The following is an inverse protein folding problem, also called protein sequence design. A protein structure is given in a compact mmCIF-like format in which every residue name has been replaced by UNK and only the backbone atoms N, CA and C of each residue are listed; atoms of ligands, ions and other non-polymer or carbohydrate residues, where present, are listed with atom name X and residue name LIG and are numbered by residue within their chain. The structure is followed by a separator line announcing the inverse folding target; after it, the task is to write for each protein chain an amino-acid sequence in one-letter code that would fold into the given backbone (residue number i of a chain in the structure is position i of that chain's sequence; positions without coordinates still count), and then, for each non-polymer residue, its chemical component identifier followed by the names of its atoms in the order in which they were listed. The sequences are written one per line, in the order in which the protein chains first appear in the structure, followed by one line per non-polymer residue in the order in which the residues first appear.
data_IF_529142458272
#
_entry.id   IF_529142458272
#
_cell.length_a   1.000
_cell.length_b   1.000
_cell.length_c   1.000
_cell.angle_alpha   90.00
_cell.angle_beta   90.00
_cell.angle_gamma   90.00
#
_symmetry.space_group_name_H-M   'P 1'
#
loop_
_entity.id
_entity.type
_entity.pdbx_description
1 polymer ?
#
# COMPACT_ATOMS: atom_id res chain seq x y z
N UNK A 1 -1.82 -0.34 10.84
CA UNK A 1 -0.48 -0.30 10.70
C UNK A 1 0.07 -0.77 9.39
N UNK A 2 0.19 1.09 8.61
CA UNK A 2 0.39 0.55 7.14
C UNK A 2 1.73 0.24 7.12
N UNK A 3 1.90 -0.55 6.32
CA UNK A 3 3.50 -1.47 6.38
C UNK A 3 4.07 -1.45 4.60
N UNK A 4 5.32 -0.35 4.51
CA UNK A 4 5.54 0.04 3.12
C UNK A 4 7.26 -0.34 3.83
N UNK A 5 7.94 -1.12 2.60
CA UNK A 5 8.97 -2.08 2.12
C UNK A 5 9.71 -1.66 1.51
N UNK A 6 10.52 -0.64 1.14
CA UNK A 6 11.14 0.27 -0.18
C UNK A 6 12.88 -0.93 -0.33
N UNK A 7 12.75 -1.88 -1.28
CA UNK A 7 14.09 -2.79 -1.29
C UNK A 7 14.70 -2.12 -2.59
N UNK A 8 15.99 -1.05 -2.62
CA UNK A 8 16.74 -0.70 -3.63
C UNK A 8 17.92 -1.79 -3.36
N UNK A 9 18.18 -2.76 -4.63
CA UNK A 9 19.14 -3.44 -4.62
C UNK A 9 20.18 -2.96 -6.05
N UNK A 10 21.30 -2.70 -5.21
CA UNK A 10 21.96 -2.58 -6.31
C UNK A 10 23.33 -3.48 -6.77
N UNK A 11 23.77 -3.33 -7.89
CA UNK A 11 24.35 -4.32 -9.04
C UNK A 11 25.74 -3.53 -9.41
N UNK A 12 27.10 -3.68 -8.60
CA UNK A 12 28.67 -3.59 -9.20
C UNK A 12 28.66 -3.21 -10.73
N UNK A 13 29.05 -1.82 -11.46
CA UNK A 13 30.42 -2.34 -11.84
C UNK A 13 31.33 -1.07 -11.44
N UNK A 14 32.04 -1.26 -10.85
CA UNK A 14 33.35 -0.76 -11.21
C UNK A 14 33.42 1.08 -10.76
N UNK A 15 34.61 1.11 -9.64
CA UNK A 15 35.69 1.89 -9.13
C UNK A 15 35.02 3.40 -9.35
N UNK A 16 34.82 4.00 -7.93
CA UNK A 16 35.19 5.37 -8.20
C UNK A 16 35.24 5.55 -6.47
N UNK A 17 36.72 6.55 -5.73
CA UNK A 17 37.32 6.45 -4.73
C UNK A 17 35.91 7.19 -4.19
N UNK A 18 35.41 7.13 -3.08
CA UNK A 18 34.95 7.63 -1.58
C UNK A 18 35.31 8.95 -2.08
N UNK A 19 34.44 10.26 -2.39
CA UNK A 19 34.84 11.77 -2.12
C UNK A 19 34.53 11.91 -0.78
N UNK A 20 35.59 11.56 0.11
CA UNK A 20 35.48 11.52 1.60
C UNK A 20 34.60 13.33 1.96
N UNK A 21 34.19 13.72 1.28
CA UNK A 21 32.89 14.48 1.60
C UNK A 21 31.66 14.47 0.92
N UNK A 22 31.05 13.06 0.70
CA UNK A 22 29.92 12.80 -0.19
C UNK A 22 29.35 12.07 1.06
N UNK A 23 29.35 11.05 1.73
CA UNK A 23 28.89 10.51 2.24
C UNK A 23 28.17 11.15 3.30
N UNK A 24 28.63 12.26 3.71
CA UNK A 24 28.06 13.24 4.90
C UNK A 24 26.87 13.89 4.68
N UNK A 25 26.67 13.64 3.79
CA UNK A 25 25.35 14.42 3.06
C UNK A 25 23.67 14.05 2.66
N UNK A 26 23.66 12.29 3.44
CA UNK A 26 22.38 11.80 3.11
C UNK A 26 21.66 12.23 3.97
N UNK A 27 21.63 12.87 5.37
CA UNK A 27 20.72 13.64 6.32
C UNK A 27 20.60 14.39 5.67
N UNK A 28 21.47 15.45 5.37
CA UNK A 28 20.35 16.85 4.25
C UNK A 28 19.73 16.60 3.17
N UNK A 29 19.61 15.45 2.72
CA UNK A 29 18.63 15.35 1.39
C UNK A 29 17.39 15.23 2.16
N UNK A 30 17.37 14.29 3.30
CA UNK A 30 15.95 14.10 3.72
C UNK A 30 15.24 15.10 4.16
N UNK A 31 14.72 15.60 3.78
CA UNK A 31 13.75 17.18 4.75
C UNK A 31 12.74 16.75 5.36
N UNK A 32 11.83 15.42 5.19
CA UNK A 32 10.93 15.23 6.03
C UNK A 32 11.68 13.79 7.13
N UNK A 33 11.39 14.29 8.65
CA UNK A 33 12.21 13.68 9.64
C UNK A 33 11.14 12.25 9.89
N UNK A 34 10.69 11.94 8.66
CA UNK A 34 9.99 10.40 8.74
C UNK A 34 10.87 9.28 8.17
N UNK A 35 11.73 10.17 7.44
CA UNK A 35 12.61 8.90 6.54
C UNK A 35 13.73 8.88 7.45
N UNK A 36 14.28 7.73 7.52
CA UNK A 36 15.45 7.38 8.32
C UNK A 36 16.09 6.28 7.61
N UNK A 37 17.89 6.93 7.34
CA UNK A 37 18.92 5.52 7.17
C UNK A 37 18.96 4.45 7.63
N UNK A 38 18.60 3.32 6.81
CA UNK A 38 18.58 1.70 7.91
C UNK A 38 20.10 1.43 7.18
N UNK A 39 20.44 1.66 5.94
CA UNK A 39 21.49 0.93 5.71
C UNK A 39 21.98 1.79 5.05
N UNK A 40 23.78 1.82 4.93
CA UNK A 40 24.85 2.72 3.47
C UNK A 40 25.93 1.84 3.66
N UNK A 41 26.08 1.20 2.34
CA UNK A 41 27.35 0.67 2.20
C UNK A 41 27.63 0.59 0.52
N UNK A 42 28.65 0.44 0.46
CA UNK A 42 28.81 0.06 -1.23
C UNK A 42 28.03 -0.30 -2.19
N UNK A 43 27.37 -1.30 -1.74
CA UNK A 43 26.59 -2.10 -2.77
C UNK A 43 25.04 -2.06 -2.05
N UNK A 44 24.66 -1.19 -1.24
CA UNK A 44 23.48 -1.00 -0.56
C UNK A 44 22.87 0.05 0.37
N UNK A 45 21.93 1.15 -0.02
CA UNK A 45 21.15 1.92 0.59
C UNK A 45 20.27 1.42 0.41
N UNK A 46 19.51 1.70 2.27
CA UNK A 46 18.45 1.12 2.97
C UNK A 46 17.62 2.42 3.11
N UNK A 47 16.61 2.87 3.11
CA UNK A 47 15.89 3.83 3.91
C UNK A 47 15.15 3.71 3.94
N UNK A 48 14.07 3.85 5.48
CA UNK A 48 12.67 3.26 5.79
C UNK A 48 12.07 4.64 6.16
N UNK A 49 10.88 5.05 5.41
CA UNK A 49 9.69 5.77 6.06
C UNK A 49 8.47 5.72 6.81
N UNK A 50 8.52 5.78 7.80
CA UNK A 50 7.62 6.00 8.96
C UNK A 50 6.34 6.50 9.46
N UNK A 51 5.34 5.89 9.92
CA UNK A 51 3.78 6.83 9.48
C UNK A 51 3.38 7.34 8.46
N UNK A 52 3.53 6.00 7.46
CA UNK A 52 3.08 6.40 5.90
C UNK A 52 1.58 7.01 5.85
N UNK A 53 1.17 7.80 5.37
CA UNK A 53 0.05 8.37 4.59
C UNK A 53 0.08 8.11 3.60
N UNK A 54 -1.47 8.60 2.74
CA UNK A 54 -1.88 8.75 1.88
C UNK A 54 -0.95 9.35 0.87
N UNK A 55 -0.46 10.34 1.13
CA UNK A 55 0.18 11.62 0.55
C UNK A 55 1.74 11.02 0.14
N UNK A 56 1.95 9.88 0.75
CA UNK A 56 3.48 9.62 0.53
C UNK A 56 3.39 8.38 -0.22
N UNK A 57 2.10 8.16 -1.19
CA UNK A 57 2.17 7.37 -2.73
C UNK A 57 3.02 8.29 -3.72
N UNK A 58 3.52 7.47 -4.69
CA UNK A 58 4.37 8.37 -5.68
C UNK A 58 5.44 7.86 -5.80
N UNK A 59 6.33 8.05 -6.77
CA UNK A 59 7.40 7.70 -7.39
C UNK A 59 8.71 8.46 -6.31
N UNK A 60 9.66 7.90 -6.56
CA UNK A 60 10.92 8.38 -5.62
C UNK A 60 12.19 8.07 -6.62
N UNK A 61 12.79 8.71 -6.26
CA UNK A 61 14.13 9.13 -6.86
C UNK A 61 15.67 8.90 -5.99
N UNK A 62 16.18 7.90 -6.22
CA UNK A 62 17.40 7.47 -5.76
C UNK A 62 18.08 8.32 -6.64
N UNK A 63 19.10 9.32 -6.58
CA UNK A 63 20.13 10.22 -7.30
C UNK A 63 21.46 9.61 -6.69
N UNK A 64 22.87 9.29 -7.62
CA UNK A 64 23.81 9.03 -7.28
C UNK A 64 24.64 10.49 -8.18
N UNK A 65 25.14 10.77 -7.60
CA UNK A 65 25.88 12.14 -7.71
C UNK A 65 27.51 11.24 -8.71
N UNK A 66 27.74 10.33 -9.29
CA UNK A 66 27.86 10.38 -10.32
C UNK A 66 28.53 11.74 -11.72
N UNK A 67 29.94 10.92 -12.30
CA UNK A 67 29.70 11.58 -13.68
C UNK A 67 30.03 10.40 -14.50
N UNK A 68 28.76 10.37 -15.69
CA UNK A 68 27.50 10.88 -15.59
C UNK A 68 26.61 10.74 -14.25
N UNK A 69 25.98 11.67 -13.98
CA UNK A 69 24.97 10.92 -12.39
C UNK A 69 24.01 9.91 -12.85
N UNK A 70 24.12 9.12 -11.93
CA UNK A 70 22.60 7.50 -12.02
C UNK A 70 21.91 8.02 -11.23
N UNK A 71 20.51 7.61 -11.61
CA UNK A 71 19.22 7.21 -11.07
C UNK A 71 18.50 6.37 -11.11
N UNK A 72 18.25 6.03 -9.51
CA UNK A 72 16.90 4.47 -9.08
C UNK A 72 15.38 5.24 -8.91
N UNK A 73 14.90 4.55 -9.64
CA UNK A 73 13.14 4.85 -9.10
C UNK A 73 12.73 3.72 -8.79
N UNK A 74 11.91 4.01 -7.49
CA UNK A 74 11.00 3.28 -7.16
C UNK A 74 9.28 4.04 -6.66
N UNK A 75 8.66 3.00 -7.20
CA UNK A 75 7.08 3.36 -7.05
C UNK A 75 6.26 3.19 -5.95
N UNK A 76 6.07 3.70 -5.05
CA UNK A 76 5.53 2.92 -3.90
C UNK A 76 3.81 3.50 -3.89
N UNK A 77 3.22 2.33 -3.68
CA UNK A 77 2.15 2.47 -2.91
C UNK A 77 1.56 2.19 -1.60
N UNK A 78 0.55 2.97 -1.38
CA UNK A 78 -0.02 2.94 0.09
C UNK A 78 -1.58 2.00 -0.05
N UNK A 79 -1.41 1.14 0.83
CA UNK A 79 -2.28 -0.30 0.82
C UNK A 79 -3.33 0.37 2.30
N UNK A 80 -4.79 0.42 1.77
CA UNK A 80 -6.01 0.05 3.06
C UNK A 80 -6.37 -0.46 3.22
N UNK A 81 -5.95 -1.15 4.47
CA UNK A 81 -7.09 -2.36 4.49
C UNK A 81 -8.87 -1.94 4.70
N UNK A 82 -9.61 -3.31 4.03
CA UNK A 82 -11.57 -2.38 4.23
C UNK A 82 -11.32 -2.35 5.80
N UNK A 83 -12.58 -1.56 6.27
CA UNK A 83 -13.15 -1.39 7.58
C UNK A 83 -14.22 -2.67 7.75
N UNK A 84 -14.17 -2.81 8.66
CA UNK A 84 -15.32 -3.49 9.13
C UNK A 84 -16.88 -4.09 8.35
N UNK A 85 -16.62 -5.19 7.63
CA UNK A 85 -17.71 -5.23 6.89
C UNK A 85 -19.40 -4.82 7.55
N UNK A 86 -20.21 -3.89 7.13
CA UNK A 86 -21.43 -3.70 8.11
C UNK A 86 -22.49 -4.58 6.69
N UNK A 87 -23.20 -5.22 7.42
CA UNK A 87 -24.24 -6.03 7.00
C UNK A 87 -25.67 -5.32 7.02
N UNK A 88 -26.78 -4.90 6.34
CA UNK A 88 -27.92 -4.63 5.80
C UNK A 88 -28.55 -4.92 5.48
N UNK A 89 -29.87 -5.45 5.86
CA UNK A 89 -31.43 -6.04 4.83
C UNK A 89 -32.21 -4.33 5.11
N UNK A 90 -32.55 -4.57 3.12
CA UNK A 90 -33.53 -4.04 2.44
C UNK A 90 -34.43 -3.06 3.40
N UNK A 91 -34.88 -4.27 3.98
CA UNK A 91 -36.51 -4.68 4.60
C UNK A 91 -36.24 -4.11 6.00
N UNK A 92 -35.57 -4.20 6.99
CA UNK A 92 -34.99 -3.96 8.12
C UNK A 92 -35.60 -4.37 8.81
N UNK A 93 -36.49 -5.83 8.56
CA UNK A 93 -36.92 -6.61 9.60
C UNK A 93 -36.84 -8.16 8.65
N UNK A 94 -36.12 -9.33 8.92
CA UNK A 94 -36.20 -10.32 7.95
C UNK A 94 -37.10 -11.34 8.69
N UNK A 95 -37.91 -11.49 7.96
CA UNK A 95 -38.78 -12.57 8.06
C UNK A 95 -39.04 -13.81 7.43
N UNK A 96 -38.67 -14.84 8.42
CA UNK A 96 -38.54 -16.27 7.69
C UNK A 96 -39.20 -16.98 6.96
N UNK A 97 -39.24 -17.61 5.78
CA UNK A 97 -39.40 -17.58 4.65
C UNK A 97 -39.80 -16.48 3.48
N UNK A 98 -39.29 -15.32 3.58
CA UNK A 98 -39.51 -14.43 2.67
C UNK A 98 -38.01 -14.14 2.35
N UNK A 99 -38.27 -13.77 0.59
CA UNK A 99 -36.70 -13.59 -0.16
C UNK A 99 -36.44 -12.47 0.85
N UNK A 100 -35.14 -11.72 1.14
CA UNK A 100 -34.81 -10.69 1.53
C UNK A 100 -33.27 -10.41 0.77
N UNK A 101 -33.14 -9.07 0.64
CA UNK A 101 -32.05 -8.05 0.08
C UNK A 101 -31.53 -8.04 1.21
N UNK A 102 -30.03 -8.43 1.38
CA UNK A 102 -28.72 -8.43 2.10
C UNK A 102 -27.83 -7.55 0.97
N UNK A 103 -27.20 -6.29 1.74
CA UNK A 103 -26.04 -5.89 1.21
C UNK A 103 -24.85 -5.91 2.01
N UNK A 104 -24.16 -5.89 1.80
CA UNK A 104 -22.94 -5.87 2.63
C UNK A 104 -21.49 -4.94 2.12
N UNK A 105 -21.10 -3.99 2.81
CA UNK A 105 -20.54 -2.84 2.38
C UNK A 105 -19.59 -2.59 3.58
N UNK A 106 -18.03 -2.62 2.95
CA UNK A 106 -16.81 -2.64 3.55
C UNK A 106 -15.85 -1.08 2.82
N UNK A 107 -16.18 -0.03 3.68
CA UNK A 107 -15.59 1.12 3.45
C UNK A 107 -14.16 1.15 3.32
N UNK A 108 -13.18 2.13 2.96
CA UNK A 108 -12.02 2.88 2.78
C UNK A 108 -10.49 1.78 2.65
N UNK A 109 -11.04 0.98 1.62
CA UNK A 109 -10.10 -0.03 1.45
C UNK A 109 -9.38 0.70 -0.54
N UNK A 110 -7.95 0.23 0.37
CA UNK A 110 -7.20 0.46 -1.28
C UNK A 110 -6.31 -0.81 -1.46
N UNK A 111 -6.54 -1.06 -2.90
CA UNK A 111 -7.24 -1.57 -3.43
C UNK A 111 -8.41 -1.66 -3.01
N UNK A 112 -9.52 -1.31 -4.02
CA UNK A 112 -11.31 -1.61 -3.50
C UNK A 112 -10.77 -3.93 -3.47
N UNK A 113 -11.99 -3.90 -2.14
CA UNK A 113 -12.05 -5.10 -1.30
C UNK A 113 -12.43 -6.00 -1.91
N UNK A 114 -12.33 -7.28 -1.94
CA UNK A 114 -13.38 -8.05 -2.49
C UNK A 114 -14.31 -8.95 -1.58
N UNK A 115 -15.47 -8.65 -1.56
CA UNK A 115 -16.52 -8.71 -0.85
C UNK A 115 -16.87 -10.65 -1.11
N UNK A 116 -17.46 -11.63 -0.34
CA UNK A 116 -17.69 -13.33 -0.71
C UNK A 116 -18.65 -13.26 0.17
N UNK A 117 -20.07 -13.22 -0.07
CA UNK A 117 -21.31 -13.92 0.80
C UNK A 117 -21.03 -15.61 0.99
N UNK A 118 -21.06 -15.75 2.26
CA UNK A 118 -21.01 -17.04 2.60
C UNK A 118 -22.16 -17.79 3.66
N UNK A 119 -22.63 -18.57 3.56
CA UNK A 119 -23.85 -19.44 4.30
C UNK A 119 -23.61 -20.85 5.18
N UNK A 120 -22.90 -20.55 6.13
CA UNK A 120 -21.81 -22.09 6.68
C UNK A 120 -20.68 -21.60 5.58
N UNK A 121 -20.56 -23.28 5.20
CA UNK A 121 -19.26 -23.58 4.38
C UNK A 121 -19.81 -22.90 3.04
N UNK A 122 -20.85 -22.67 2.62
CA UNK A 122 -21.26 -22.71 1.17
C UNK A 122 -21.08 -21.03 0.52
N UNK A 123 -20.49 -20.64 -0.17
CA UNK A 123 -20.31 -19.51 -0.97
C UNK A 123 -21.89 -19.18 -1.97
N UNK A 124 -21.85 -18.14 -1.69
CA UNK A 124 -23.31 -17.38 -2.27
C UNK A 124 -22.87 -16.55 -3.12
N UNK A 125 -23.48 -16.27 -4.35
CA UNK A 125 -22.83 -15.67 -5.64
C UNK A 125 -24.05 -14.06 -5.32
N UNK A 126 -22.74 -13.58 -4.62
CA UNK A 126 -23.64 -11.86 -4.55
C UNK A 126 -23.37 -11.01 -5.77
N UNK A 127 -24.18 -10.17 -6.01
CA UNK A 127 -24.29 -9.30 -7.09
C UNK A 127 -23.49 -8.10 -6.59
N UNK A 128 -22.51 -7.57 -7.54
CA UNK A 128 -21.27 -6.31 -7.27
C UNK A 128 -21.90 -5.62 -7.67
N UNK A 129 -21.73 -4.60 -7.06
CA UNK A 129 -22.76 -3.11 -7.15
C UNK A 129 -21.44 -2.00 -7.81
N UNK A 130 -21.67 -0.89 -8.79
CA UNK A 130 -20.57 0.26 -9.40
C UNK A 130 -19.50 0.56 -8.02
N UNK A 131 -20.04 0.33 -6.67
CA UNK A 131 -18.70 0.46 -5.69
C UNK A 131 -17.98 -1.26 -5.79
N UNK A 132 -17.08 -0.97 -6.09
CA UNK A 132 -16.52 -2.68 -5.59
C UNK A 132 -15.93 -2.63 -3.88
N UNK A 133 -16.81 -1.99 -3.24
CA UNK A 133 -16.63 -2.28 -2.15
C UNK A 133 -18.22 -2.71 -1.48
N UNK A 134 -18.93 -2.97 -2.38
CA UNK A 134 -20.40 -3.46 -2.17
C UNK A 134 -20.81 -4.19 -3.03
N UNK A 135 -21.43 -5.27 -2.18
CA UNK A 135 -21.83 -6.52 -2.75
C UNK A 135 -23.55 -6.38 -1.97
N UNK A 136 -24.76 -7.11 -2.76
CA UNK A 136 -25.66 -7.41 -2.42
C UNK A 136 -26.26 -9.07 -3.06
N UNK A 137 -26.98 -9.59 -1.74
CA UNK A 137 -27.81 -10.75 -1.80
C UNK A 137 -29.11 -11.05 -1.84
N UNK A 138 -30.08 -11.68 -2.61
CA UNK A 138 -31.13 -12.35 -2.35
C UNK A 138 -30.81 -13.60 -1.53
N UNK A 139 -31.33 -13.79 -0.42
CA UNK A 139 -31.30 -14.95 0.04
C UNK A 139 -32.97 -15.43 0.30
#
# INVERSE_FOLDING_TARGET
MLRVRINVVWGEKKTQRAVNGCCRSVRGALKDARFQLVNFSDNELRVSLSNVSLSDEGRYVCQLYTDPPQEAYADITVLIPPGNPIIESREGQVIEGNETEMTCTAMGSKPAATIRWMKGDKELQGRLTPVNTVTSKTL
#
